data_IF_036849085263
#
_entry.id   IF_036849085263
#
_cell.length_a   1.000
_cell.length_b   1.000
_cell.length_c   1.000
_cell.angle_alpha   90.00
_cell.angle_beta   90.00
_cell.angle_gamma   90.00
#
_symmetry.space_group_name_H-M   'P 1'
#
loop_
_entity.id
_entity.type
_entity.pdbx_description
1 polymer ?
#
# COMPACT_ATOMS: atom_id res chain seq x y z
N UNK A 1 8.31 -41.82 -31.31
CA UNK A 1 7.90 -41.65 -29.61
C UNK A 1 8.07 -40.66 -28.59
N UNK A 2 9.46 -40.66 -29.00
CA UNK A 2 10.19 -39.47 -28.31
C UNK A 2 9.53 -38.39 -28.08
N UNK A 3 9.26 -37.94 -29.20
CA UNK A 3 7.85 -36.24 -29.13
C UNK A 3 6.80 -36.57 -28.40
N UNK A 4 6.34 -37.53 -28.41
CA UNK A 4 5.11 -37.63 -27.66
C UNK A 4 5.34 -36.81 -26.25
N UNK A 5 6.22 -36.97 -25.90
CA UNK A 5 6.44 -36.68 -24.40
C UNK A 5 7.37 -35.24 -24.15
N UNK A 6 7.40 -34.79 -24.92
CA UNK A 6 7.27 -33.05 -25.38
C UNK A 6 6.41 -32.35 -24.56
N UNK A 7 5.28 -31.99 -25.08
CA UNK A 7 3.87 -31.94 -24.51
C UNK A 7 3.87 -32.08 -22.76
N UNK A 8 4.03 -33.42 -22.64
CA UNK A 8 4.01 -33.47 -20.95
C UNK A 8 4.99 -32.88 -20.31
N UNK A 9 6.17 -32.82 -20.85
CA UNK A 9 7.59 -32.10 -19.93
C UNK A 9 7.07 -30.58 -19.98
N UNK A 10 6.91 -30.14 -20.59
CA UNK A 10 6.14 -28.59 -20.87
C UNK A 10 4.91 -28.88 -19.84
N UNK A 11 4.01 -29.45 -19.80
CA UNK A 11 2.46 -29.03 -19.22
C UNK A 11 3.42 -29.39 -17.84
N UNK A 12 4.30 -29.94 -17.39
CA UNK A 12 4.79 -30.49 -16.06
C UNK A 12 5.10 -28.78 -15.43
N UNK A 13 6.42 -28.38 -16.68
CA UNK A 13 6.66 -27.35 -16.48
C UNK A 13 5.90 -26.42 -15.85
N UNK A 14 4.99 -25.87 -16.77
CA UNK A 14 4.36 -24.45 -16.67
C UNK A 14 2.81 -25.29 -15.01
N UNK A 15 2.93 -26.09 -14.47
CA UNK A 15 2.18 -26.35 -13.28
C UNK A 15 3.23 -26.56 -12.49
N UNK A 16 4.90 -26.82 -11.84
CA UNK A 16 5.17 -27.05 -11.13
C UNK A 16 5.61 -25.98 -10.13
N UNK A 17 5.59 -24.88 -10.89
CA UNK A 17 4.88 -23.65 -9.90
C UNK A 17 3.80 -23.70 -9.47
N UNK A 18 3.46 -23.68 -8.36
CA UNK A 18 2.37 -23.34 -7.67
C UNK A 18 1.71 -21.67 -7.94
N UNK A 19 0.71 -22.18 -8.48
CA UNK A 19 0.18 -20.76 -9.03
C UNK A 19 0.04 -19.97 -7.82
N UNK A 20 0.89 -18.88 -7.94
CA UNK A 20 0.34 -18.11 -6.60
C UNK A 20 -0.65 -17.59 -6.00
N UNK A 21 -1.68 -17.57 -6.76
CA UNK A 21 -3.42 -17.66 -7.03
C UNK A 21 -4.14 -18.82 -6.35
N UNK A 22 -3.45 -20.00 -5.67
CA UNK A 22 -3.95 -20.91 -5.47
C UNK A 22 -3.32 -21.09 -3.96
N UNK A 23 -3.37 -19.84 -3.29
CA UNK A 23 -3.21 -19.50 -1.78
C UNK A 23 -4.14 -18.65 -1.65
N UNK A 24 -5.28 -19.34 -0.80
CA UNK A 24 -6.59 -18.62 -0.97
C UNK A 24 -6.32 -17.62 0.13
N UNK A 25 -7.11 -16.21 -0.53
CA UNK A 25 -7.18 -14.83 0.11
C UNK A 25 -5.58 -14.03 0.11
N UNK A 26 -4.71 -14.61 -1.28
CA UNK A 26 -3.59 -13.95 -1.27
C UNK A 26 -3.45 -12.30 -1.96
N UNK A 27 -4.48 -12.21 -2.26
CA UNK A 27 -4.87 -10.59 -2.82
C UNK A 27 -4.62 -10.10 -1.93
N UNK A 28 -5.73 -10.47 -0.94
CA UNK A 28 -6.09 -9.93 0.32
C UNK A 28 -4.46 -9.29 1.20
N UNK A 29 -4.05 -10.17 1.34
CA UNK A 29 -3.03 -10.38 1.93
C UNK A 29 -2.06 -9.45 1.80
N UNK A 30 -1.57 -8.92 -0.07
CA UNK A 30 -0.62 -8.30 -0.38
C UNK A 30 -1.27 -6.50 -0.53
N UNK A 31 -3.08 -6.71 -0.23
CA UNK A 31 -3.86 -5.55 -0.07
C UNK A 31 -3.85 -4.93 1.43
N UNK A 32 -3.50 -5.89 2.11
CA UNK A 32 -3.69 -5.70 3.61
C UNK A 32 -2.07 -4.56 3.73
N UNK A 33 -0.90 -5.62 3.69
CA UNK A 33 0.40 -5.38 3.71
C UNK A 33 0.61 -4.11 3.03
N UNK A 34 0.09 -3.66 1.48
CA UNK A 34 0.54 -2.24 0.85
C UNK A 34 -0.38 -1.02 1.28
N UNK A 35 -1.49 -1.07 2.05
CA UNK A 35 -1.77 -0.29 2.94
C UNK A 35 -1.41 0.02 4.25
N UNK A 36 -0.66 -1.24 4.86
CA UNK A 36 0.18 -1.15 6.54
C UNK A 36 1.33 -0.22 5.94
N UNK A 37 2.17 -0.51 4.67
CA UNK A 37 2.96 0.41 4.29
C UNK A 37 2.93 2.13 4.08
N UNK A 38 1.69 1.92 3.28
CA UNK A 38 1.23 3.38 3.04
C UNK A 38 0.64 3.94 4.14
N UNK A 39 -0.02 3.67 5.10
CA UNK A 39 -0.51 4.16 6.73
C UNK A 39 1.22 4.88 7.30
N UNK A 40 2.31 3.78 7.68
CA UNK A 40 3.28 4.04 8.24
C UNK A 40 4.19 4.89 7.14
N UNK A 41 4.39 5.22 6.18
CA UNK A 41 4.93 6.09 5.36
C UNK A 41 4.06 7.71 5.67
N UNK A 42 2.52 7.34 6.09
CA UNK A 42 2.02 8.90 6.01
C UNK A 42 2.28 9.15 7.81
N UNK A 43 2.09 8.01 8.47
CA UNK A 43 2.25 8.94 10.15
C UNK A 43 3.51 8.98 10.18
N UNK A 44 4.96 8.59 9.13
CA UNK A 44 6.08 9.12 9.39
C UNK A 44 6.24 10.60 8.99
N UNK A 45 5.42 10.84 7.74
CA UNK A 45 5.43 12.32 6.99
C UNK A 45 4.79 12.95 8.92
N UNK A 46 4.07 12.94 8.63
CA UNK A 46 3.04 13.39 9.56
C UNK A 46 3.78 13.69 10.62
N UNK A 47 4.74 13.04 11.33
CA UNK A 47 5.35 13.22 12.71
C UNK A 47 6.26 14.72 12.85
N UNK A 48 6.77 15.04 11.76
CA UNK A 48 7.56 16.10 11.54
C UNK A 48 6.44 17.04 10.81
N UNK A 49 5.61 17.21 9.94
CA UNK A 49 4.75 18.38 9.75
C UNK A 49 3.49 18.81 10.85
N UNK A 50 3.25 17.86 11.93
CA UNK A 50 2.14 18.34 12.92
C UNK A 50 3.11 19.26 13.84
N UNK A 51 4.65 18.23 14.18
CA UNK A 51 5.31 19.18 15.08
C UNK A 51 5.65 21.24 14.67
N UNK A 52 6.22 20.84 13.53
CA UNK A 52 6.53 21.92 12.74
C UNK A 52 5.29 22.70 12.75
N UNK A 53 3.68 22.60 12.26
CA UNK A 53 2.70 23.26 12.37
C UNK A 53 2.43 23.82 13.71
N UNK A 54 2.70 23.24 14.77
CA UNK A 54 2.12 23.60 16.30
C UNK A 54 3.35 24.55 16.82
N UNK A 55 4.48 24.45 16.34
CA UNK A 55 5.48 25.11 16.61
C UNK A 55 5.53 26.58 15.72
N UNK A 56 5.19 26.82 14.50
CA UNK A 56 4.34 27.99 13.98
C UNK A 56 3.16 28.51 14.63
N UNK A 57 2.38 27.53 14.92
CA UNK A 57 1.23 28.31 15.51
C UNK A 57 1.48 28.84 16.56
N UNK A 58 2.50 28.45 17.78
CA UNK A 58 2.76 29.25 18.91
C UNK A 58 3.50 30.19 18.66
N UNK A 59 4.44 30.68 17.29
CA UNK A 59 4.71 31.88 16.66
C UNK A 59 3.48 32.84 16.52
N UNK A 60 2.91 32.40 15.25
CA UNK A 60 1.49 33.22 14.45
C UNK A 60 0.23 32.39 15.11
N UNK A 61 -1.04 32.89 15.66
CA UNK A 61 -2.14 32.03 15.64
C UNK A 61 -2.37 32.15 13.77
N UNK A 62 -1.93 32.71 12.57
CA UNK A 62 -2.84 33.39 11.61
C UNK A 62 -2.55 31.67 10.44
N UNK A 63 -1.41 31.19 11.19
CA UNK A 63 -0.30 29.82 10.67
C UNK A 63 -1.38 28.69 11.14
N UNK A 64 -2.42 28.78 11.80
CA UNK A 64 -3.24 27.56 12.21
C UNK A 64 -4.20 26.83 10.95
N UNK A 65 -4.44 27.51 10.29
CA UNK A 65 -4.76 26.72 8.60
C UNK A 65 -4.07 26.34 7.68
N UNK A 66 -2.74 27.15 7.66
CA UNK A 66 -1.40 26.30 6.62
C UNK A 66 -0.86 25.27 7.54
N UNK A 67 -1.02 25.07 8.58
CA UNK A 67 -0.29 24.01 9.51
C UNK A 67 -1.59 22.36 9.36
N UNK A 68 -2.99 23.01 8.95
CA UNK A 68 -3.87 22.23 8.89
C UNK A 68 -4.00 21.65 7.91
N UNK A 69 -3.55 22.34 6.59
CA UNK A 69 -3.55 21.51 5.28
C UNK A 69 -2.18 21.14 4.96
N UNK A 70 -0.72 21.72 5.37
CA UNK A 70 -0.03 20.79 5.26
C UNK A 70 0.01 19.11 6.00
N UNK A 71 -0.58 19.10 7.22
CA UNK A 71 -0.57 17.69 7.75
C UNK A 71 -1.89 16.90 6.69
N UNK A 72 -2.72 17.62 6.23
CA UNK A 72 -3.51 16.63 5.44
C UNK A 72 -3.06 16.43 4.07
N UNK A 73 -1.93 16.46 3.71
CA UNK A 73 -1.48 16.52 2.21
C UNK A 73 -0.58 14.66 2.65
N UNK A 74 -0.08 14.18 3.49
CA UNK A 74 0.00 13.09 3.78
C UNK A 74 -1.29 11.81 3.45
N UNK A 75 -2.63 12.53 4.13
CA UNK A 75 -3.35 11.72 4.26
C UNK A 75 -4.21 11.19 2.96
N UNK A 76 -4.03 11.89 1.95
CA UNK A 76 -4.55 11.71 0.61
C UNK A 76 -3.73 10.58 0.41
N UNK A 77 -2.69 9.93 0.52
CA UNK A 77 -2.26 8.53 0.25
C UNK A 77 -2.74 7.40 0.71
N UNK A 78 -3.33 7.82 2.20
CA UNK A 78 -3.78 7.02 2.78
C UNK A 78 -5.30 6.66 2.31
N UNK A 79 -6.16 7.48 1.88
CA UNK A 79 -7.07 7.39 1.05
C UNK A 79 -6.93 6.30 0.21
N UNK A 80 -6.06 6.43 -0.66
CA UNK A 80 -5.60 5.86 -2.13
C UNK A 80 -5.00 4.35 -1.75
N UNK A 81 -4.74 4.11 -0.85
CA UNK A 81 -4.53 2.91 -0.30
C UNK A 81 -5.68 1.78 0.46
N UNK A 82 -6.54 2.96 1.22
CA UNK A 82 -7.87 2.36 1.55
C UNK A 82 -8.93 2.51 0.21
N UNK A 83 -8.56 2.97 -0.78
CA UNK A 83 -9.61 2.28 -1.77
C UNK A 83 -8.86 1.45 -2.75
N UNK A 84 -7.65 1.32 -2.70
CA UNK A 84 -7.72 -0.50 -2.78
C UNK A 84 -7.98 -1.11 -2.57
N UNK A 85 -7.87 -1.43 -1.12
CA UNK A 85 -8.83 -2.66 -0.05
C UNK A 85 -9.94 -2.83 -0.88
N UNK A 86 -10.94 -1.40 -0.87
CA UNK A 86 -12.01 -2.10 -1.08
C UNK A 86 -12.28 -2.43 -2.40
N UNK A 87 -11.62 -2.50 -3.39
CA UNK A 87 -11.78 -2.79 -4.86
C UNK A 87 -11.08 -4.40 -4.78
N UNK A 88 -10.69 -4.89 -4.20
CA UNK A 88 -9.79 -5.88 -3.85
C UNK A 88 -10.51 -6.95 -2.69
N UNK A 89 -11.72 -6.56 -1.75
CA UNK A 89 -12.48 -7.11 -1.12
C UNK A 89 -13.65 -7.43 -2.34
#
# INVERSE_FOLDING_TARGET
MAESLAPLVVALAENALIPLQAIPNFDLGMAALAVGLAAFGAGYAERGIGAAAVGAVAEDDDMFGRGLILTVIPETLVILALVVVFLTL
#
